data_IF_475137425932
#
_entry.id   IF_475137425932
#
_cell.length_a   1.000
_cell.length_b   1.000
_cell.length_c   1.000
_cell.angle_alpha   90.00
_cell.angle_beta   90.00
_cell.angle_gamma   90.00
#
_symmetry.space_group_name_H-M   'P 1'
#
loop_
_entity.id
_entity.type
_entity.pdbx_description
1 polymer ?
#
# COMPACT_ATOMS: atom_id res chain seq x y z
N UNK A 1 2.72 -44.63 14.75
CA UNK A 1 4.10 -43.97 15.87
C UNK A 1 3.76 -44.12 17.07
N UNK A 2 4.80 -44.49 17.89
CA UNK A 2 4.69 -43.97 19.73
C UNK A 2 4.25 -42.73 19.87
N UNK A 3 3.23 -42.82 20.78
CA UNK A 3 2.72 -41.34 20.96
C UNK A 3 3.55 -40.27 22.09
N UNK A 4 4.34 -41.07 22.33
CA UNK A 4 5.43 -40.01 22.93
C UNK A 4 6.33 -39.18 22.00
N UNK A 5 6.10 -39.30 20.55
CA UNK A 5 6.90 -38.55 19.53
C UNK A 5 5.79 -37.91 18.93
N UNK A 6 4.69 -37.28 19.06
CA UNK A 6 3.88 -36.56 17.97
C UNK A 6 3.79 -35.23 18.73
N UNK A 7 4.20 -34.92 20.04
CA UNK A 7 4.17 -33.78 20.72
C UNK A 7 5.37 -33.17 20.09
N UNK A 8 6.09 -33.55 20.71
CA UNK A 8 7.69 -32.37 20.58
C UNK A 8 7.46 -32.22 18.80
N UNK A 9 7.26 -33.08 18.10
CA UNK A 9 7.06 -32.94 15.96
C UNK A 9 6.41 -32.02 15.94
N UNK A 10 4.53 -31.83 16.75
CA UNK A 10 3.49 -30.81 16.35
C UNK A 10 4.03 -29.59 17.50
N UNK A 11 4.95 -29.45 18.10
CA UNK A 11 5.59 -27.93 18.85
C UNK A 11 6.30 -27.70 17.80
N UNK A 12 7.26 -28.30 17.39
CA UNK A 12 8.51 -27.99 16.17
C UNK A 12 7.58 -27.49 14.82
N UNK A 13 6.53 -28.55 14.88
CA UNK A 13 5.49 -27.86 13.19
C UNK A 13 5.37 -26.38 13.67
N UNK A 14 4.62 -26.24 14.60
CA UNK A 14 3.87 -24.67 15.04
C UNK A 14 5.10 -23.91 15.42
N UNK A 15 6.02 -23.70 16.10
CA UNK A 15 6.98 -23.20 15.87
C UNK A 15 7.85 -22.51 14.73
N UNK A 16 8.13 -23.38 13.93
CA UNK A 16 8.08 -23.68 12.38
C UNK A 16 7.28 -22.36 11.91
N UNK A 17 5.85 -22.67 11.92
CA UNK A 17 4.57 -22.27 10.94
C UNK A 17 4.75 -20.58 11.47
N UNK A 18 4.50 -20.80 12.77
CA UNK A 18 4.59 -19.04 13.30
C UNK A 18 5.67 -18.25 12.66
N UNK A 19 7.04 -18.93 12.63
CA UNK A 19 8.17 -18.17 12.51
C UNK A 19 8.24 -17.50 11.13
N UNK A 20 7.99 -18.88 10.11
CA UNK A 20 7.21 -18.56 8.54
C UNK A 20 6.21 -17.42 8.33
N UNK A 21 4.92 -17.37 9.16
CA UNK A 21 3.93 -16.62 9.02
C UNK A 21 4.49 -15.41 9.35
N UNK A 22 5.01 -14.82 10.54
CA UNK A 22 5.87 -13.70 10.99
C UNK A 22 6.24 -13.44 10.20
N UNK A 23 7.96 -14.11 9.21
CA UNK A 23 8.63 -13.23 8.25
C UNK A 23 7.58 -13.25 6.58
N UNK A 24 6.57 -13.86 6.72
CA UNK A 24 5.79 -13.61 5.18
C UNK A 24 4.75 -12.32 5.83
N UNK A 25 4.20 -12.14 6.63
CA UNK A 25 3.45 -10.96 7.11
C UNK A 25 4.54 -9.97 6.97
N UNK A 26 5.81 -9.54 7.39
CA UNK A 26 7.01 -8.64 7.55
C UNK A 26 7.18 -8.21 6.35
N UNK A 27 6.87 -9.76 5.16
CA UNK A 27 7.67 -9.23 3.59
C UNK A 27 6.18 -8.74 3.31
N UNK A 28 5.35 -9.04 3.13
CA UNK A 28 4.09 -8.09 3.10
C UNK A 28 3.58 -6.68 3.21
N UNK A 29 3.95 -6.45 4.65
CA UNK A 29 4.16 -5.10 4.76
C UNK A 29 5.13 -4.42 4.64
N UNK A 30 6.64 -4.71 4.08
CA UNK A 30 6.84 -3.97 3.77
C UNK A 30 7.06 -3.89 2.11
N UNK A 31 6.58 -4.72 1.37
CA UNK A 31 6.14 -4.62 0.34
C UNK A 31 4.63 -3.91 0.02
N UNK A 32 3.94 -3.72 0.74
CA UNK A 32 2.77 -2.66 0.80
C UNK A 32 3.48 -1.05 1.42
N UNK A 33 4.38 -1.04 1.84
CA UNK A 33 4.61 0.70 2.20
C UNK A 33 5.77 0.97 0.81
N UNK A 34 6.24 0.18 0.42
CA UNK A 34 6.72 0.89 -1.23
C UNK A 34 5.88 0.52 -1.95
N UNK A 35 4.89 -0.19 -2.12
CA UNK A 35 4.10 0.46 -3.38
C UNK A 35 3.29 1.51 -3.24
N UNK A 36 2.74 1.84 -1.79
CA UNK A 36 2.63 3.03 -1.23
C UNK A 36 2.69 4.20 -1.75
N UNK A 37 4.38 4.99 -1.52
CA UNK A 37 4.72 5.51 -1.63
C UNK A 37 5.43 5.45 -3.08
N UNK A 38 4.97 4.88 -3.79
CA UNK A 38 4.77 4.97 -5.58
C UNK A 38 3.61 5.06 -6.03
N UNK A 39 2.10 5.04 -4.93
CA UNK A 39 1.34 4.92 -5.56
C UNK A 39 0.92 6.71 -5.33
N UNK A 40 1.45 7.11 -4.04
CA UNK A 40 1.24 8.80 -3.33
C UNK A 40 2.42 9.60 -4.39
N UNK A 41 3.25 9.14 -4.99
CA UNK A 41 4.14 9.94 -5.56
C UNK A 41 3.47 10.10 -7.02
N UNK A 42 3.27 8.96 -7.77
CA UNK A 42 2.11 9.19 -8.89
C UNK A 42 1.14 10.05 -9.01
N UNK A 43 0.35 10.21 -7.79
CA UNK A 43 -0.78 10.73 -7.51
C UNK A 43 -0.41 12.49 -7.65
N UNK A 44 0.57 12.59 -7.01
CA UNK A 44 0.90 13.82 -6.94
C UNK A 44 1.61 14.35 -8.24
N UNK A 45 2.36 13.76 -9.00
CA UNK A 45 2.24 13.86 -10.62
C UNK A 45 1.28 14.23 -11.73
N UNK A 46 -0.09 13.74 -10.97
CA UNK A 46 -0.87 13.65 -12.01
C UNK A 46 -1.64 15.23 -11.21
N UNK A 47 -1.45 15.09 -9.99
CA UNK A 47 -2.28 16.58 -9.16
C UNK A 47 -1.25 17.80 -10.08
N UNK A 48 0.21 17.72 -10.26
CA UNK A 48 1.13 18.82 -10.51
C UNK A 48 0.49 19.06 -12.10
N UNK A 49 0.46 17.64 -12.82
CA UNK A 49 -0.17 18.46 -14.20
C UNK A 49 -1.23 19.02 -14.50
N UNK A 50 -1.92 18.41 -13.93
CA UNK A 50 -3.66 18.20 -13.87
C UNK A 50 -4.07 19.77 -13.51
N UNK A 51 -3.84 20.25 -11.99
CA UNK A 51 -3.59 21.28 -11.36
C UNK A 51 -2.68 22.53 -11.30
N UNK A 52 -1.12 22.22 -12.41
CA UNK A 52 -0.89 22.78 -12.13
C UNK A 52 0.17 22.97 -10.59
N UNK A 53 0.07 22.28 -10.22
CA UNK A 53 0.49 22.19 -8.12
C UNK A 53 1.56 21.87 -8.59
N UNK A 54 2.53 22.53 -7.09
CA UNK A 54 3.53 22.32 -6.77
C UNK A 54 3.63 20.64 -5.77
N UNK A 55 4.56 20.20 -5.79
CA UNK A 55 4.31 19.19 -4.62
C UNK A 55 4.30 18.98 -3.64
N UNK A 56 4.56 19.94 -3.05
CA UNK A 56 4.27 20.34 -1.15
C UNK A 56 2.28 20.74 -1.43
N UNK A 57 2.44 21.63 -2.25
CA UNK A 57 0.43 21.42 -2.43
C UNK A 57 -0.01 20.32 -2.86
N UNK A 58 0.13 19.71 -4.10
CA UNK A 58 -0.09 18.09 -3.94
C UNK A 58 -0.31 17.57 -2.95
N UNK A 59 0.85 16.82 -2.30
CA UNK A 59 0.94 16.67 -0.94
C UNK A 59 -0.44 16.71 0.24
N UNK A 60 -0.36 18.10 0.29
CA UNK A 60 -0.79 18.94 1.08
C UNK A 60 -2.32 18.68 0.62
N UNK A 61 -2.97 18.68 -0.53
CA UNK A 61 -4.34 18.49 -1.30
C UNK A 61 -4.62 16.91 -0.77
N UNK A 62 -3.71 15.85 -1.03
CA UNK A 62 -3.82 14.88 -0.85
C UNK A 62 -4.49 14.13 0.52
N UNK A 63 -3.23 14.85 1.66
CA UNK A 63 -3.27 14.70 3.12
C UNK A 63 -5.06 14.99 3.91
N UNK A 64 -5.08 16.58 3.00
CA UNK A 64 -6.50 16.80 3.49
C UNK A 64 -7.63 16.54 3.25
N UNK A 65 -7.56 15.86 2.15
CA UNK A 65 -8.47 14.70 1.37
C UNK A 65 -8.63 13.64 2.12
N UNK A 66 -7.79 12.92 2.13
CA UNK A 66 -7.23 11.96 3.38
C UNK A 66 -8.16 12.31 4.99
N UNK A 67 -8.03 12.98 5.48
CA UNK A 67 -8.49 13.41 6.83
C UNK A 67 -9.59 14.01 6.76
N UNK A 68 -9.92 14.28 5.63
CA UNK A 68 -11.60 14.57 5.51
C UNK A 68 -12.78 13.54 4.99
N UNK A 69 -11.87 12.62 4.49
CA UNK A 69 -12.58 10.99 3.96
C UNK A 69 -12.23 9.73 5.44
N UNK A 70 -11.65 10.28 6.39
CA UNK A 70 -11.26 9.31 7.13
C UNK A 70 -10.41 8.23 6.71
N UNK A 71 -9.39 7.91 5.60
CA UNK A 71 -8.99 7.80 4.87
C UNK A 71 -7.47 7.55 4.79
N UNK A 72 -6.43 6.72 4.58
CA UNK A 72 -5.14 6.28 4.58
C UNK A 72 -4.74 7.18 3.22
N UNK A 73 -3.82 8.32 3.44
CA UNK A 73 -3.09 8.57 2.08
C UNK A 73 -2.88 7.82 1.01
N UNK A 74 -2.63 6.88 1.29
CA UNK A 74 -2.07 5.77 0.05
C UNK A 74 -3.62 5.92 -0.86
N UNK A 75 -4.52 5.43 -0.13
CA UNK A 75 -5.71 4.63 -0.18
C UNK A 75 -6.53 6.21 -1.67
N UNK A 76 -6.68 7.22 -1.00
CA UNK A 76 -6.55 8.50 -1.95
C UNK A 76 -6.24 8.42 -2.92
N UNK A 77 -4.58 8.71 -2.98
CA UNK A 77 -4.09 8.26 -3.88
C UNK A 77 -4.01 7.18 -4.78
N UNK A 78 -3.97 6.13 -4.37
CA UNK A 78 -4.84 5.24 -5.52
C UNK A 78 -5.97 5.42 -6.10
N UNK A 79 -7.07 5.98 -5.34
CA UNK A 79 -8.06 6.10 -5.88
C UNK A 79 -8.23 6.69 -7.17
N UNK A 80 -7.52 8.31 -7.17
CA UNK A 80 -7.24 8.96 -7.85
C UNK A 80 -6.14 8.79 -8.72
N UNK A 81 -5.50 7.48 -8.82
CA UNK A 81 -4.69 7.17 -10.00
C UNK A 81 -5.44 6.28 -10.57
N UNK A 82 -6.19 5.69 -10.03
CA UNK A 82 -7.02 4.73 -10.95
C UNK A 82 -7.82 5.51 -11.60
N UNK A 83 -8.55 6.49 -11.05
CA UNK A 83 -9.35 7.29 -11.84
C UNK A 83 -8.59 8.46 -12.78
N UNK A 84 -7.38 8.67 -12.87
CA UNK A 84 -6.58 9.22 -13.89
C UNK A 84 -6.19 8.05 -15.06
N UNK A 85 -6.49 6.81 -14.74
CA UNK A 85 -6.33 5.93 -15.73
C UNK A 85 -7.35 5.68 -16.69
N UNK A 86 -8.46 5.58 -15.95
CA UNK A 86 -10.08 5.74 -16.63
C UNK A 86 -10.48 6.65 -17.51
N UNK A 87 -9.82 7.64 -17.48
CA UNK A 87 -10.43 9.11 -17.67
C UNK A 87 -9.34 9.14 -19.14
N UNK A 88 -8.38 8.31 -19.69
CA UNK A 88 -7.38 9.07 -20.17
C UNK A 88 -6.16 10.02 -20.27
N UNK A 89 -5.35 10.23 -21.15
CA UNK A 89 -4.66 11.29 -21.12
C UNK A 89 -5.49 12.32 -21.75
N UNK A 90 -5.99 13.47 -21.00
CA UNK A 90 -6.41 14.55 -21.55
C UNK A 90 -6.24 14.60 -23.01
N UNK A 91 -7.06 14.23 -23.94
CA UNK A 91 -6.66 14.77 -25.09
C UNK A 91 -7.12 16.33 -25.24
N UNK A 92 -5.18 16.67 -25.80
CA UNK A 92 -4.83 17.72 -25.96
C UNK A 92 -3.47 18.00 -26.80
N UNK A 93 -3.80 17.09 -27.75
CA UNK A 93 -2.36 17.81 -28.71
C UNK A 93 -3.18 16.42 -30.16
#
# INVERSE_FOLDING_TARGET
LKKERIKPILDMAISRFNAFSSMARELEEARSELENRKVVDRAKGILMKSRGLSEEAAYALLRKTAMNQNRKIAEIAQSLVTAAGLLGPLEGE
#
